data_IF_433599312824
#
_entry.id   IF_433599312824
#
_cell.length_a   1.000
_cell.length_b   1.000
_cell.length_c   1.000
_cell.angle_alpha   90.00
_cell.angle_beta   90.00
_cell.angle_gamma   90.00
#
_symmetry.space_group_name_H-M   'P 1'
#
loop_
_entity.id
_entity.type
_entity.pdbx_description
1 polymer ?
#
# COMPACT_ATOMS: atom_id res chain seq x y z
N UNK A 1 -0.42 -2.57 2.77
CA UNK A 1 -1.17 -3.96 2.35
C UNK A 1 0.54 -4.57 2.30
N UNK A 2 -0.01 -5.83 2.80
CA UNK A 2 2.00 -6.56 3.15
C UNK A 2 1.20 -7.56 1.43
N UNK A 3 2.88 -7.95 0.82
CA UNK A 3 2.57 -8.77 -0.19
C UNK A 3 2.10 -10.10 0.18
N UNK A 4 1.34 -10.66 -0.46
CA UNK A 4 0.45 -11.79 -0.75
C UNK A 4 -1.04 -11.66 0.38
N UNK A 5 -1.10 -10.53 0.63
CA UNK A 5 -2.53 -10.32 1.90
C UNK A 5 -3.38 -10.78 0.60
N UNK A 6 -3.62 -10.84 -0.44
CA UNK A 6 -4.48 -11.30 -1.84
C UNK A 6 -4.41 -12.90 -1.79
N UNK A 7 -3.53 -13.34 -0.89
CA UNK A 7 -3.73 -14.77 -1.27
C UNK A 7 -3.39 -16.07 0.11
N UNK A 8 -4.07 -15.23 1.12
CA UNK A 8 -4.34 -15.63 2.48
C UNK A 8 -3.26 -15.96 3.21
N UNK A 9 -2.41 -15.67 3.08
CA UNK A 9 -1.73 -15.42 3.93
C UNK A 9 -1.37 -14.13 5.37
N UNK A 10 -2.17 -14.94 6.30
CA UNK A 10 -2.26 -14.39 7.52
C UNK A 10 -3.28 -13.30 7.64
N UNK A 11 -3.05 -12.31 8.08
CA UNK A 11 -3.85 -11.19 8.75
C UNK A 11 -4.62 -10.38 7.74
N UNK A 12 -3.62 -10.59 6.20
CA UNK A 12 -4.08 -9.59 4.64
C UNK A 12 -5.46 -9.72 4.66
N UNK A 13 -5.49 -11.09 4.21
CA UNK A 13 -7.28 -10.91 3.80
C UNK A 13 -8.28 -10.98 4.38
N UNK A 14 -7.96 -11.02 6.13
CA UNK A 14 -9.18 -10.57 6.83
C UNK A 14 -9.16 -9.06 6.62
N UNK A 15 -8.07 -8.23 6.66
CA UNK A 15 -8.13 -6.84 6.33
C UNK A 15 -8.44 -6.41 5.27
N UNK A 16 -8.30 -7.34 4.23
CA UNK A 16 -8.53 -6.59 2.67
C UNK A 16 -10.82 -7.13 2.22
N UNK A 17 -11.18 -8.42 3.24
CA UNK A 17 -12.24 -8.58 3.04
C UNK A 17 -12.93 -7.13 4.08
N UNK A 18 -12.64 -6.86 5.11
CA UNK A 18 -12.69 -5.58 5.76
C UNK A 18 -12.97 -4.34 5.10
N UNK A 19 -12.45 -4.27 3.97
CA UNK A 19 -12.64 -2.98 2.77
C UNK A 19 -13.22 -3.38 1.91
N UNK A 20 -13.96 -4.15 1.47
CA UNK A 20 -15.34 -4.35 0.77
C UNK A 20 -16.54 -3.58 1.79
N UNK A 21 -16.87 -3.35 2.88
CA UNK A 21 -17.61 -2.48 3.64
C UNK A 21 -16.99 -0.80 3.47
N UNK A 22 -15.88 -0.43 3.12
CA UNK A 22 -15.96 0.68 3.10
C UNK A 22 -16.42 1.39 1.78
N UNK A 23 -17.28 2.91 1.95
CA UNK A 23 -17.51 3.33 0.74
C UNK A 23 -16.71 4.49 0.18
N UNK A 24 -15.36 4.61 0.96
CA UNK A 24 -13.96 5.22 0.35
C UNK A 24 -12.67 4.45 1.16
N UNK A 25 -11.74 4.40 0.21
CA UNK A 25 -10.49 3.88 -0.17
C UNK A 25 -9.46 4.96 0.46
N UNK A 26 -8.34 5.38 1.72
CA UNK A 26 -7.77 6.17 1.47
C UNK A 26 -6.53 5.17 1.56
N UNK A 27 -5.22 5.66 0.89
CA UNK A 27 -4.03 5.27 0.37
C UNK A 27 -2.96 5.89 1.22
N UNK A 28 -2.56 5.51 2.32
CA UNK A 28 -1.40 6.19 3.01
C UNK A 28 -0.04 5.64 2.53
N UNK A 29 0.85 6.07 1.83
CA UNK A 29 2.55 6.38 1.34
C UNK A 29 3.53 7.32 1.67
N UNK A 30 4.21 7.03 2.04
CA UNK A 30 5.40 7.26 3.23
C UNK A 30 5.68 8.29 1.21
N UNK A 31 6.23 9.46 1.58
CA UNK A 31 7.05 10.10 0.40
C UNK A 31 8.27 9.91 0.22
N UNK A 32 9.29 9.25 1.25
CA UNK A 32 10.58 8.69 0.96
C UNK A 32 10.49 7.22 0.11
N UNK A 33 9.44 6.89 0.50
CA UNK A 33 9.20 5.29 0.26
C UNK A 33 9.26 4.42 1.24
N UNK A 34 9.22 2.50 0.65
CA UNK A 34 9.01 1.92 1.57
C UNK A 34 10.08 1.01 1.47
N UNK A 35 9.88 0.15 2.34
CA UNK A 35 11.05 -1.09 2.42
C UNK A 35 9.82 -2.20 3.65
N UNK A 36 9.69 -3.03 3.09
CA UNK A 36 9.06 -4.51 3.30
C UNK A 36 9.54 -4.84 5.16
N UNK A 37 10.84 -5.46 4.90
CA UNK A 37 11.76 -5.47 6.23
C UNK A 37 13.31 -5.15 5.72
N UNK A 38 13.53 -5.23 6.78
CA UNK A 38 15.07 -4.53 7.04
C UNK A 38 16.58 -6.11 6.83
N UNK A 39 15.50 -7.01 5.70
CA UNK A 39 16.61 -8.29 5.48
C UNK A 39 17.41 -7.74 4.10
N UNK A 40 18.67 -8.01 4.62
CA UNK A 40 19.51 -8.13 3.29
C UNK A 40 18.94 -8.71 1.75
N UNK A 41 19.04 -7.88 0.96
CA UNK A 41 18.56 -8.15 -0.27
C UNK A 41 16.56 -7.86 -0.90
N UNK A 42 16.19 -7.43 -0.11
CA UNK A 42 14.75 -6.53 0.09
C UNK A 42 15.07 -5.22 -0.89
N UNK A 43 14.55 -4.98 -2.17
CA UNK A 43 15.06 -3.61 -2.43
C UNK A 43 13.60 -2.35 -1.56
N UNK A 44 14.85 -1.03 -1.56
CA UNK A 44 13.58 0.01 -1.49
C UNK A 44 13.18 -0.08 -2.10
N UNK A 45 11.60 0.52 -2.15
CA UNK A 45 10.88 0.96 -3.20
C UNK A 45 10.48 2.34 -2.97
N UNK A 46 10.49 2.99 -3.96
CA UNK A 46 9.92 4.19 -4.31
C UNK A 46 8.55 4.13 -3.55
N UNK A 47 7.58 5.85 -3.62
CA UNK A 47 6.69 5.62 -3.27
C UNK A 47 5.66 5.51 -3.94
N UNK A 48 6.13 5.84 -5.27
CA UNK A 48 5.49 5.63 -6.90
C UNK A 48 5.11 3.90 -6.79
N UNK A 49 6.04 3.18 -6.46
CA UNK A 49 6.18 1.40 -6.85
C UNK A 49 4.69 1.33 -5.69
N UNK A 50 5.67 1.71 -4.53
CA UNK A 50 4.13 1.32 -3.29
C UNK A 50 2.79 1.60 -3.80
N UNK A 51 2.86 2.67 -4.46
CA UNK A 51 1.25 2.73 -4.66
C UNK A 51 0.91 2.08 -6.07
N UNK A 52 1.85 1.52 -6.89
CA UNK A 52 1.38 0.42 -7.64
C UNK A 52 1.60 -1.08 -7.41
N UNK A 53 2.05 -1.27 -6.38
CA UNK A 53 1.83 -2.42 -6.17
C UNK A 53 0.44 -2.55 -4.95
N UNK A 54 0.31 -1.70 -4.24
CA UNK A 54 -1.11 -1.48 -3.08
C UNK A 54 -2.33 -1.69 -4.44
N UNK A 55 -2.20 -0.83 -5.59
CA UNK A 55 -3.24 -1.52 -6.46
C UNK A 55 -3.57 -3.06 -6.95
N UNK A 56 -2.36 -3.02 -7.34
CA UNK A 56 -1.90 -4.45 -7.94
C UNK A 56 -2.51 -5.98 -6.70
N UNK A 57 -2.05 -5.15 -5.66
CA UNK A 57 -2.80 -5.94 -4.47
C UNK A 57 -4.24 -5.82 -4.14
N UNK A 58 -4.82 -5.27 -4.36
CA UNK A 58 -6.25 -4.79 -4.47
C UNK A 58 -7.10 -5.01 -5.82
N UNK A 59 -6.42 -5.47 -6.70
CA UNK A 59 -6.61 -6.17 -7.95
C UNK A 59 -6.63 -7.67 -7.93
N UNK A 60 -5.61 -7.76 -7.48
CA UNK A 60 -5.83 -9.47 -7.26
C UNK A 60 -6.91 -9.51 -6.29
N UNK A 61 -7.10 -9.30 -5.06
CA UNK A 61 -8.20 -9.59 -4.20
C UNK A 61 -9.97 -9.41 -5.03
N UNK A 62 -9.79 -8.18 -5.55
CA UNK A 62 -11.20 -7.56 -6.28
C UNK A 62 -11.36 -6.60 -7.21
N UNK A 63 -11.77 -6.69 -8.33
CA UNK A 63 -11.55 -5.47 -9.35
C UNK A 63 -12.59 -4.66 -8.88
N UNK A 64 -13.58 -5.23 -7.57
CA UNK A 64 -14.80 -3.86 -7.33
C UNK A 64 -13.98 -3.10 -6.35
N UNK A 65 -13.04 -3.94 -5.89
CA UNK A 65 -12.40 -2.55 -4.55
C UNK A 65 -11.28 -1.03 -5.28
N UNK A 66 -10.57 -1.93 -6.69
CA UNK A 66 -9.72 -0.94 -7.43
C UNK A 66 -11.20 -0.15 -8.01
N UNK A 67 -11.93 -0.02 -8.27
CA UNK A 67 -13.08 0.67 -8.43
C UNK A 67 -13.42 1.70 -7.86
N UNK A 68 -13.43 1.37 -6.30
CA UNK A 68 -13.94 2.69 -5.58
C UNK A 68 -13.39 3.63 -5.39
N UNK A 69 -13.67 4.52 -5.06
CA UNK A 69 -13.45 5.74 -5.12
C UNK A 69 -12.26 6.20 -3.54
N UNK A 70 -11.04 6.55 -4.49
CA UNK A 70 -9.73 6.25 -3.42
C UNK A 70 -9.23 7.61 -3.80
N UNK A 71 -8.25 7.61 -2.28
CA UNK A 71 -7.25 8.78 -2.00
C UNK A 71 -6.09 8.82 -2.09
N UNK A 72 -5.10 9.25 -2.60
CA UNK A 72 -3.77 9.09 -2.67
C UNK A 72 -3.27 10.08 -1.26
N UNK A 73 -2.79 9.44 0.06
CA UNK A 73 -2.03 11.00 0.78
C UNK A 73 -0.91 10.51 1.09
N UNK A 74 0.04 11.32 0.56
CA UNK A 74 1.48 11.39 0.63
C UNK A 74 1.66 11.55 2.30
N UNK A 75 2.49 11.33 3.04
CA UNK A 75 2.46 11.39 4.53
C UNK A 75 4.34 11.52 4.70
N UNK A 76 4.66 11.88 5.62
CA UNK A 76 6.29 12.06 6.30
C UNK A 76 6.58 13.22 5.01
N UNK A 77 5.96 14.10 4.79
CA UNK A 77 6.30 15.14 3.71
C UNK A 77 7.65 16.17 4.68
N UNK A 78 7.46 16.18 5.90
CA UNK A 78 8.39 17.19 6.71
C UNK A 78 9.50 16.69 6.73
N UNK A 79 9.89 15.05 6.28
CA UNK A 79 11.41 14.79 6.79
C UNK A 79 12.00 14.57 4.90
N UNK A 80 11.83 15.90 3.99
CA UNK A 80 12.38 16.53 3.52
C UNK A 80 14.17 16.28 3.59
N UNK A 81 14.77 15.91 2.14
CA UNK A 81 16.29 16.01 2.50
C UNK A 81 16.96 17.16 2.12
N UNK A 82 15.95 17.99 1.89
CA UNK A 82 17.06 19.71 1.89
C UNK A 82 16.71 20.41 2.79
N UNK A 83 16.43 19.65 4.21
CA UNK A 83 17.04 20.35 5.56
C UNK A 83 18.17 20.24 5.74
N UNK A 84 18.93 20.05 5.17
CA UNK A 84 20.30 20.53 5.82
C UNK A 84 21.49 21.53 4.69
#
# INVERSE_FOLDING_TARGET
LIEGASQNRGKGYQFLKHLEYADVLLLVVDCLGFQLSNKPGEPFRSPLEVVALLNHELENYSKKLVQKPALLVLNKIDISPDKE
#
